data_IF_775306047944
#
_entry.id   IF_775306047944
#
_cell.length_a   1.000
_cell.length_b   1.000
_cell.length_c   1.000
_cell.angle_alpha   90.00
_cell.angle_beta   90.00
_cell.angle_gamma   90.00
#
_symmetry.space_group_name_H-M   'P 1'
#
loop_
_entity.id
_entity.type
_entity.pdbx_description
1 polymer ?
#
# COMPACT_ATOMS: atom_id res chain seq x y z
N UNK A 1 3.55 2.36 13.33
CA UNK A 1 2.51 1.42 13.90
C UNK A 1 3.21 -0.23 13.52
N UNK A 2 2.32 -0.96 13.81
CA UNK A 2 2.83 -2.36 13.56
C UNK A 2 2.19 -3.11 12.24
N UNK A 3 2.76 -3.55 11.39
CA UNK A 3 2.16 -4.34 10.23
C UNK A 3 0.68 -4.87 10.14
N UNK A 4 0.42 -5.70 11.41
CA UNK A 4 -1.06 -6.32 11.60
C UNK A 4 -2.22 -4.85 11.70
N UNK A 5 -1.15 -3.90 12.04
CA UNK A 5 -2.70 -2.86 12.73
C UNK A 5 -2.66 -2.11 11.37
N UNK A 6 -1.40 -1.68 10.50
CA UNK A 6 -1.47 -0.88 9.46
C UNK A 6 -2.39 -2.11 8.36
N UNK A 7 -2.08 -3.26 8.27
CA UNK A 7 -2.93 -3.90 7.15
C UNK A 7 -4.39 -3.83 7.61
N UNK A 8 -4.77 -4.19 8.76
CA UNK A 8 -5.97 -3.92 9.00
C UNK A 8 -7.09 -2.55 8.62
N UNK A 9 -6.04 -1.36 8.81
CA UNK A 9 -6.61 0.33 8.40
C UNK A 9 -6.54 0.35 6.88
N UNK A 10 -5.34 -0.35 6.32
CA UNK A 10 -5.91 -0.51 4.92
C UNK A 10 -6.74 -1.43 4.23
N UNK A 11 -7.17 -2.20 5.34
CA UNK A 11 -8.34 -3.70 4.32
C UNK A 11 -7.52 -4.60 4.00
N UNK A 12 -6.11 -4.93 3.91
CA UNK A 12 -5.59 -5.77 3.63
C UNK A 12 -5.11 -7.03 4.33
N UNK A 13 -5.42 -7.86 4.08
CA UNK A 13 -4.26 -9.55 5.29
C UNK A 13 -3.35 -9.10 5.91
N UNK A 14 -3.03 -9.63 6.80
CA UNK A 14 -1.56 -9.41 7.36
C UNK A 14 -0.60 -10.26 6.46
N UNK A 15 -1.49 -11.50 5.75
CA UNK A 15 0.14 -12.42 4.50
C UNK A 15 -0.24 -11.57 3.54
N UNK A 16 -1.20 -10.59 3.31
CA UNK A 16 -0.49 -9.90 2.00
C UNK A 16 0.49 -8.38 2.41
N UNK A 17 0.02 -7.76 3.65
CA UNK A 17 1.20 -6.80 3.79
C UNK A 17 2.48 -7.51 4.23
N UNK A 18 2.88 -8.57 4.61
CA UNK A 18 3.62 -9.28 4.98
C UNK A 18 4.67 -9.83 3.82
N UNK A 19 3.72 -10.05 2.48
CA UNK A 19 4.08 -10.47 1.25
C UNK A 19 4.95 -9.18 0.76
N UNK A 20 4.67 -7.78 0.61
CA UNK A 20 4.84 -6.45 0.43
C UNK A 20 6.21 -6.53 0.76
N UNK A 21 6.51 -6.63 2.45
CA UNK A 21 7.39 -6.56 3.21
C UNK A 21 8.65 -7.48 2.38
N UNK A 22 8.61 -8.61 2.49
CA UNK A 22 9.52 -9.40 1.59
C UNK A 22 9.54 -8.96 0.34
N UNK A 23 8.97 -8.87 -0.57
CA UNK A 23 9.00 -8.06 -1.54
C UNK A 23 9.34 -7.28 -1.90
N UNK A 24 10.28 -6.03 -0.95
CA UNK A 24 10.03 -4.63 -1.11
C UNK A 24 9.26 -4.10 -1.62
N UNK A 25 7.71 -4.50 -1.76
CA UNK A 25 7.10 -3.74 -2.58
C UNK A 25 6.14 -2.84 -1.36
N UNK A 26 6.47 -2.39 -0.65
CA UNK A 26 5.66 -1.97 0.68
C UNK A 26 5.29 -0.52 0.23
N UNK A 27 4.26 0.39 0.27
CA UNK A 27 3.68 1.82 -0.35
C UNK A 27 4.48 2.62 0.59
N UNK A 28 4.88 2.24 1.47
CA UNK A 28 5.39 3.19 2.75
C UNK A 28 6.40 2.80 3.33
N UNK A 29 7.03 3.59 4.53
CA UNK A 29 8.45 3.18 5.13
C UNK A 29 8.20 2.33 5.65
N UNK A 30 8.83 1.17 6.22
CA UNK A 30 8.81 0.35 7.60
C UNK A 30 10.30 0.11 7.82
N UNK A 31 10.73 -0.26 8.89
CA UNK A 31 11.45 -0.68 9.56
C UNK A 31 11.39 -2.19 10.38
N UNK A 32 12.91 -3.09 10.80
CA UNK A 32 12.62 -3.69 11.45
C UNK A 32 13.21 -3.90 12.99
N UNK A 33 12.28 -3.83 13.82
CA UNK A 33 12.94 -3.76 15.04
C UNK A 33 14.10 -4.87 15.78
N UNK A 34 15.05 -4.70 16.86
CA UNK A 34 15.97 -5.76 17.14
C UNK A 34 14.92 -7.15 17.59
N UNK A 35 13.84 -6.79 17.83
CA UNK A 35 12.80 -7.99 18.06
C UNK A 35 12.67 -8.75 16.87
N UNK A 36 12.44 -8.66 15.57
CA UNK A 36 12.05 -9.13 14.64
C UNK A 36 10.63 -8.01 14.27
N UNK A 37 9.70 -7.45 14.76
CA UNK A 37 8.97 -6.29 14.97
C UNK A 37 8.87 -5.75 13.76
N UNK A 38 8.30 -5.70 12.33
CA UNK A 38 8.21 -4.33 11.76
C UNK A 38 6.87 -3.16 11.67
N UNK A 39 7.82 -2.28 12.27
CA UNK A 39 7.04 -1.04 11.99
C UNK A 39 6.72 -0.53 10.87
N UNK A 40 5.74 0.08 10.49
CA UNK A 40 5.60 0.89 9.50
C UNK A 40 5.08 2.39 9.99
N UNK A 41 5.97 3.27 9.48
CA UNK A 41 6.22 4.18 9.79
C UNK A 41 4.66 5.22 8.57
N UNK A 42 3.56 5.16 8.47
CA UNK A 42 2.82 5.94 7.92
C UNK A 42 2.95 7.15 8.36
N UNK A 43 3.20 8.04 7.23
CA UNK A 43 3.73 9.98 6.94
C UNK A 43 2.25 9.94 7.87
N UNK A 44 1.67 10.86 8.78
CA UNK A 44 0.46 11.42 9.06
C UNK A 44 0.69 12.57 8.03
N UNK A 45 -0.56 12.13 7.19
CA UNK A 45 -0.29 13.36 5.79
C UNK A 45 -0.37 14.83 6.59
N UNK A 46 0.98 15.10 6.10
CA UNK A 46 1.17 16.61 5.27
C UNK A 46 0.14 16.29 4.05
N UNK A 47 -1.14 17.30 3.54
CA UNK A 47 -2.10 16.77 2.79
C UNK A 47 -2.04 16.94 1.09
N UNK A 48 -0.71 15.71 1.01
CA UNK A 48 -0.18 16.21 -0.40
C UNK A 48 0.23 14.88 -1.03
N UNK A 49 -0.56 13.67 -1.35
CA UNK A 49 -0.24 13.04 -2.40
C UNK A 49 -1.37 11.82 -2.43
N UNK A 50 -2.23 11.80 -3.04
CA UNK A 50 -3.19 10.69 -2.62
C UNK A 50 -3.10 10.10 -4.57
N UNK A 51 -2.11 8.35 -4.79
CA UNK A 51 -2.11 7.59 -5.96
C UNK A 51 -3.34 7.00 -5.42
N UNK A 52 -4.18 6.96 -6.46
CA UNK A 52 -5.47 6.48 -7.46
C UNK A 52 -4.94 4.92 -8.31
N UNK A 53 -4.78 4.16 -7.55
CA UNK A 53 -4.45 2.97 -8.50
C UNK A 53 -5.85 2.50 -9.27
N UNK A 54 -6.73 3.28 -10.43
CA UNK A 54 -7.34 2.08 -10.77
C UNK A 54 -7.08 1.81 -12.14
N UNK A 55 -7.10 -0.14 -11.88
CA UNK A 55 -7.74 -0.76 -13.03
C UNK A 55 -8.49 -0.87 -13.66
N UNK A 56 -8.67 -0.16 -14.79
CA UNK A 56 -9.49 -0.78 -15.88
C UNK A 56 -9.90 -1.73 -16.61
N UNK A 57 -11.01 -2.47 -16.04
CA UNK A 57 -10.78 -3.87 -16.87
C UNK A 57 -12.06 -3.53 -18.43
N UNK A 58 -11.82 -2.91 -18.80
CA UNK A 58 -12.71 -2.52 -20.22
C UNK A 58 -11.78 -2.05 -20.90
N UNK A 59 -11.64 -2.63 -22.32
CA UNK A 59 -10.47 -2.77 -23.37
C UNK A 59 -11.09 -2.26 -24.34
N UNK A 60 -12.47 -1.10 -24.77
CA UNK A 60 -12.82 -1.60 -25.54
C UNK A 60 -13.14 0.26 -26.05
N UNK A 61 -12.80 0.65 -27.05
CA UNK A 61 -13.33 1.54 -27.78
C UNK A 61 -12.88 3.06 -27.51
N UNK A 62 -11.57 3.01 -27.54
CA UNK A 62 -10.79 4.58 -28.06
C UNK A 62 -11.47 4.75 -29.56
N UNK A 63 -12.70 5.72 -29.43
CA UNK A 63 -12.78 6.58 -30.72
C UNK A 63 -14.48 7.22 -30.90
N UNK A 64 -13.98 8.69 -30.09
CA UNK A 64 -14.92 9.26 -30.54
C UNK A 64 -13.93 10.98 -29.99
N UNK A 65 -13.44 11.07 -30.91
CA UNK A 65 -12.82 12.75 -31.01
C UNK A 65 -13.06 13.45 -32.11
N UNK A 66 -14.27 14.10 -32.06
CA UNK A 66 -14.59 15.05 -33.02
C UNK A 66 -14.72 16.30 -32.14
#
# INVERSE_FOLDING_TARGET
MKLSKWAKKQGVSYKAAWRWVRQGKMPVPFEHTPTGTILVKEPQGSNDAVALYARVSSVEQKADLD
#
